data_IF_221004069808
#
_entry.id   IF_221004069808
#
_cell.length_a   1.000
_cell.length_b   1.000
_cell.length_c   1.000
_cell.angle_alpha   90.00
_cell.angle_beta   90.00
_cell.angle_gamma   90.00
#
_symmetry.space_group_name_H-M   'P 1'
#
loop_
_entity.id
_entity.type
_entity.pdbx_description
1 polymer ?
#
# COMPACT_ATOMS: atom_id res chain seq x y z
N UNK A 1 17.13 -12.95 -11.16
CA UNK A 1 16.08 -13.77 -9.72
C UNK A 1 15.94 -12.37 -9.41
N UNK A 2 16.79 -11.18 -8.30
CA UNK A 2 16.19 -10.32 -8.00
C UNK A 2 15.74 -9.46 -8.47
N UNK A 3 15.91 -8.62 -9.75
CA UNK A 3 15.68 -7.70 -10.74
C UNK A 3 14.17 -8.38 -11.37
N UNK A 4 13.76 -9.33 -11.37
CA UNK A 4 12.56 -10.12 -11.73
C UNK A 4 11.88 -10.07 -10.65
N UNK A 5 11.94 -10.43 -9.43
CA UNK A 5 11.37 -10.08 -8.16
C UNK A 5 10.83 -8.80 -8.14
N UNK A 6 11.84 -7.99 -8.06
CA UNK A 6 11.44 -6.55 -7.84
C UNK A 6 10.35 -6.17 -8.96
N UNK A 7 10.57 -6.35 -10.73
CA UNK A 7 9.66 -5.89 -10.95
C UNK A 7 8.28 -6.47 -10.76
N UNK A 8 8.35 -7.85 -10.51
CA UNK A 8 6.88 -8.39 -9.98
C UNK A 8 5.96 -8.38 -8.80
N UNK A 9 7.16 -7.45 -7.55
CA UNK A 9 6.85 -7.08 -6.70
C UNK A 9 5.65 -5.58 -6.85
N UNK A 10 5.91 -5.00 -7.76
CA UNK A 10 6.18 -3.90 -8.57
C UNK A 10 4.46 -3.82 -9.22
N UNK A 11 4.76 -4.86 -9.98
CA UNK A 11 3.64 -5.30 -10.69
C UNK A 11 2.75 -5.48 -9.87
N UNK A 12 2.80 -6.44 -8.95
CA UNK A 12 1.96 -6.99 -7.87
C UNK A 12 0.91 -5.52 -6.93
N UNK A 13 1.69 -4.67 -6.73
CA UNK A 13 1.36 -3.53 -5.89
C UNK A 13 0.90 -2.93 -6.59
N UNK A 14 1.17 -2.35 -7.85
CA UNK A 14 0.56 -1.50 -8.78
C UNK A 14 -0.95 -1.67 -9.17
N UNK A 15 -0.86 -3.03 -9.36
CA UNK A 15 -1.99 -3.86 -9.57
C UNK A 15 -3.01 -3.38 -8.41
N UNK A 16 -2.18 -3.86 -7.27
CA UNK A 16 -3.33 -3.55 -6.09
C UNK A 16 -4.08 -2.23 -5.73
N UNK A 17 -2.83 -1.19 -5.81
CA UNK A 17 -3.24 -0.05 -5.82
C UNK A 17 -4.21 0.49 -6.74
N UNK A 18 -4.14 -0.11 -8.31
CA UNK A 18 -5.40 0.22 -9.00
C UNK A 18 -6.80 -0.45 -8.78
N UNK A 19 -6.83 -1.44 -8.09
CA UNK A 19 -8.02 -1.76 -7.51
C UNK A 19 -8.68 -1.10 -6.59
N UNK A 20 -7.91 -0.55 -5.34
CA UNK A 20 -8.36 0.40 -4.39
C UNK A 20 -8.27 1.75 -5.07
N UNK A 21 -7.75 2.02 -5.95
CA UNK A 21 -8.06 3.35 -6.75
C UNK A 21 -9.39 3.45 -7.34
N UNK A 22 -9.78 2.12 -7.88
CA UNK A 22 -11.53 1.86 -8.18
C UNK A 22 -12.43 2.82 -6.80
N UNK A 23 -12.00 2.40 -5.54
CA UNK A 23 -12.73 3.31 -4.47
C UNK A 23 -12.22 4.52 -3.86
N UNK A 24 -10.97 4.38 -3.98
CA UNK A 24 -10.61 5.92 -3.38
C UNK A 24 -9.32 6.32 -4.37
N UNK A 25 -9.79 7.62 -4.66
CA UNK A 25 -8.17 7.85 -6.10
C UNK A 25 -7.75 8.53 -5.38
N UNK A 26 -6.78 8.40 -4.17
CA UNK A 26 -5.64 8.69 -3.65
C UNK A 26 -5.10 7.66 -3.94
N UNK A 27 -5.44 6.13 -4.23
CA UNK A 27 -4.24 5.01 -4.41
C UNK A 27 -3.86 5.36 -6.28
N UNK A 28 -4.82 6.24 -6.74
CA UNK A 28 -3.92 6.38 -8.56
C UNK A 28 -2.97 6.79 -8.89
N UNK A 29 -2.40 7.89 -7.75
CA UNK A 29 -0.88 8.36 -7.67
C UNK A 29 0.01 7.10 -7.65
N UNK A 30 0.05 6.72 -6.06
CA UNK A 30 0.68 5.51 -5.94
C UNK A 30 0.71 4.07 -6.90
N UNK A 31 -0.31 4.05 -7.67
CA UNK A 31 -0.27 2.96 -8.49
C UNK A 31 0.41 3.63 -9.53
N UNK A 32 0.01 4.34 -10.87
CA UNK A 32 0.83 4.78 -11.26
C UNK A 32 2.59 5.27 -11.17
N UNK A 33 2.84 5.37 -10.13
CA UNK A 33 4.08 5.52 -9.74
C UNK A 33 5.16 4.49 -9.56
N UNK A 34 4.25 3.76 -9.01
CA UNK A 34 4.78 1.85 -8.71
C UNK A 34 5.50 0.96 -9.67
N UNK A 35 4.07 1.19 -11.05
CA UNK A 35 4.04 0.83 -12.22
C UNK A 35 5.31 1.22 -13.05
N UNK A 36 5.27 2.77 -12.86
CA UNK A 36 6.69 3.13 -13.87
C UNK A 36 7.79 2.36 -13.22
N UNK A 37 7.79 2.43 -12.01
CA UNK A 37 9.14 1.51 -10.84
C UNK A 37 9.31 0.35 -11.57
N UNK A 38 8.41 -0.59 -11.79
CA UNK A 38 7.98 -2.06 -12.59
C UNK A 38 8.83 -1.73 -13.65
N UNK A 39 8.33 -0.94 -14.49
CA UNK A 39 8.89 -1.35 -15.98
C UNK A 39 10.34 -0.65 -15.98
N UNK A 40 10.63 0.80 -15.56
CA UNK A 40 11.97 1.12 -15.55
C UNK A 40 12.29 1.72 -13.78
N UNK A 41 13.37 0.48 -13.12
CA UNK A 41 13.54 1.25 -12.20
C UNK A 41 14.40 2.62 -12.24
N UNK A 42 14.91 2.81 -13.03
CA UNK A 42 15.78 4.62 -13.14
C UNK A 42 15.31 5.87 -13.09
N UNK A 43 13.73 5.30 -12.74
CA UNK A 43 12.99 6.42 -12.87
C UNK A 43 12.81 6.91 -11.56
N UNK A 44 12.68 6.04 -10.90
CA UNK A 44 12.80 6.63 -9.18
C UNK A 44 14.07 7.91 -8.59
N UNK A 45 15.16 7.71 -9.91
CA UNK A 45 16.46 8.56 -9.73
C UNK A 45 15.90 10.06 -10.53
N UNK A 46 14.94 10.19 -11.08
CA UNK A 46 14.08 10.98 -11.91
C UNK A 46 13.29 12.98 -11.03
N UNK A 47 14.24 13.54 -10.66
CA UNK A 47 13.51 14.48 -9.90
C UNK A 47 11.84 15.08 -9.52
N UNK A 48 11.52 14.34 -10.90
CA UNK A 48 10.01 14.63 -11.45
C UNK A 48 9.12 13.38 -9.94
N UNK A 49 9.82 12.08 -10.70
CA UNK A 49 9.12 11.24 -9.65
C UNK A 49 9.27 10.96 -8.05
N UNK A 50 10.73 11.34 -7.93
CA UNK A 50 10.83 11.72 -6.77
C UNK A 50 9.75 12.91 -5.57
N UNK A 51 9.66 14.15 -6.37
CA UNK A 51 9.47 15.05 -5.49
C UNK A 51 7.87 14.46 -5.73
N UNK A 52 6.85 14.18 -6.68
CA UNK A 52 5.38 13.67 -6.77
C UNK A 52 5.60 12.41 -5.81
N UNK A 53 6.09 11.84 -5.84
CA UNK A 53 6.34 10.46 -4.40
C UNK A 53 6.35 11.79 -3.22
N UNK A 54 7.33 12.09 -2.88
CA UNK A 54 7.59 12.66 -1.94
C UNK A 54 6.52 13.56 -1.19
N UNK A 55 5.93 14.46 -1.74
CA UNK A 55 4.54 15.59 -1.51
C UNK A 55 3.40 14.05 -1.40
N UNK A 56 3.28 13.50 -2.47
CA UNK A 56 2.04 12.22 -1.89
C UNK A 56 1.96 11.80 -0.42
N UNK A 57 3.47 11.07 -0.47
CA UNK A 57 3.46 10.44 0.70
C UNK A 57 3.27 11.75 2.34
N UNK A 58 4.06 12.80 1.97
CA UNK A 58 4.14 13.59 3.23
C UNK A 58 2.27 13.63 3.12
N UNK A 59 1.28 14.02 2.31
CA UNK A 59 0.20 13.77 2.24
C UNK A 59 -0.87 13.35 2.98
N UNK A 60 -0.16 11.80 2.69
CA UNK A 60 -0.99 10.09 3.18
C UNK A 60 -0.06 10.51 4.62
N UNK A 61 0.86 10.95 5.13
CA UNK A 61 1.47 10.96 6.83
C UNK A 61 0.57 11.97 7.82
N UNK A 62 0.76 13.51 7.26
CA UNK A 62 -0.30 14.07 7.46
C UNK A 62 -1.94 13.17 7.63
N UNK A 63 -2.25 12.95 6.97
CA UNK A 63 -3.72 12.66 7.40
C UNK A 63 -3.72 11.30 7.86
N UNK A 64 -2.84 10.16 7.75
CA UNK A 64 -2.63 9.58 8.34
C UNK A 64 -2.50 9.67 10.24
N UNK A 65 -1.42 10.83 10.55
CA UNK A 65 -1.20 11.50 11.84
C UNK A 65 -2.63 11.94 12.09
N UNK A 66 -3.59 12.61 11.13
CA UNK A 66 -4.33 13.39 11.48
C UNK A 66 -5.57 12.23 11.85
N UNK A 67 -6.15 10.85 11.12
CA UNK A 67 -6.30 10.25 11.92
C UNK A 67 -6.09 9.43 13.26
N UNK A 68 -4.98 9.14 13.13
CA UNK A 68 -4.18 8.89 14.21
C UNK A 68 -4.35 9.50 15.72
N UNK A 69 -4.25 10.90 14.94
CA UNK A 69 -4.44 11.97 16.56
C UNK A 69 -5.91 11.96 16.86
N UNK A 70 -7.15 11.87 16.11
CA UNK A 70 -8.45 11.89 16.07
C UNK A 70 -8.83 10.75 16.67
N UNK A 71 -8.06 9.14 16.88
CA UNK A 71 -8.56 7.86 17.21
C UNK A 71 -8.08 8.59 18.61
N UNK A 72 -7.07 8.72 19.29
CA UNK A 72 -6.32 8.74 20.43
C UNK A 72 -7.06 9.94 21.22
N UNK A 73 -7.63 11.09 20.57
CA UNK A 73 -8.32 11.87 21.36
C UNK A 73 -9.70 11.33 22.06
N UNK A 74 -10.41 10.35 20.89
CA UNK A 74 -11.54 10.11 20.80
C UNK A 74 -11.56 8.52 21.58
N UNK A 75 -10.59 8.12 22.36
CA UNK A 75 -10.85 7.31 23.30
C UNK A 75 -11.68 6.46 23.34
N UNK A 76 -11.01 4.90 22.24
CA UNK A 76 -11.67 3.70 22.79
C UNK A 76 -12.67 2.94 22.87
N UNK A 77 -14.15 3.71 22.02
CA UNK A 77 -15.63 3.10 21.83
C UNK A 77 -15.82 1.90 20.61
N UNK A 78 -14.80 2.43 19.93
CA UNK A 78 -15.20 0.98 18.78
C UNK A 78 -13.41 1.27 18.16
N UNK A 79 -13.07 -0.10 18.12
CA UNK A 79 -12.01 -0.79 17.61
C UNK A 79 -12.24 -0.65 16.19
N UNK A 80 -11.32 -0.11 15.48
CA UNK A 80 -11.82 0.51 14.06
C UNK A 80 -13.50 0.17 13.70
N UNK A 81 -13.92 1.37 13.39
CA UNK A 81 -14.95 1.51 12.36
C UNK A 81 -14.45 1.30 11.07
N UNK A 82 -14.56 0.36 10.99
CA UNK A 82 -14.28 -1.03 9.95
C UNK A 82 -13.49 0.16 8.69
N UNK A 83 -13.82 0.80 8.09
CA UNK A 83 -13.79 2.28 7.18
C UNK A 83 -11.98 2.94 7.61
N UNK A 84 -12.80 3.16 8.66
CA UNK A 84 -11.42 4.39 8.98
C UNK A 84 -9.84 3.66 9.49
N UNK A 85 -10.04 2.22 10.13
CA UNK A 85 -8.89 1.51 10.15
C UNK A 85 -8.48 1.18 8.58
N UNK A 86 -9.41 0.31 7.55
CA UNK A 86 -9.40 0.34 6.76
C UNK A 86 -8.29 1.61 5.58
N UNK A 87 -8.75 2.38 6.17
CA UNK A 87 -7.89 3.57 5.39
C UNK A 87 -6.63 4.22 6.05
N UNK A 88 -6.65 4.07 7.17
CA UNK A 88 -5.26 4.16 7.84
C UNK A 88 -3.95 3.25 7.11
N UNK A 89 -4.67 1.95 7.66
CA UNK A 89 -3.72 0.51 7.01
C UNK A 89 -3.39 1.30 5.61
N UNK A 90 -4.14 1.39 4.66
CA UNK A 90 -3.91 1.49 3.43
C UNK A 90 -2.70 2.75 3.23
N UNK A 91 -3.05 3.62 3.90
CA UNK A 91 -1.79 4.65 3.75
C UNK A 91 -0.60 4.59 4.28
N UNK A 92 -0.60 3.87 5.36
CA UNK A 92 0.85 3.21 6.27
C UNK A 92 1.30 2.11 4.72
N UNK A 93 0.38 1.49 4.42
CA UNK A 93 0.86 0.66 3.49
C UNK A 93 1.38 1.65 1.92
N UNK A 94 0.62 2.45 1.50
CA UNK A 94 1.11 3.56 0.37
C UNK A 94 2.74 3.95 0.78
N UNK A 95 3.13 4.59 2.14
CA UNK A 95 4.20 5.76 2.67
C UNK A 95 4.91 4.83 2.53
N UNK A 96 5.04 3.22 3.59
CA UNK A 96 5.86 2.16 3.19
C UNK A 96 6.50 2.05 2.23
N UNK A 97 5.48 1.43 1.12
CA UNK A 97 5.56 1.25 -0.52
C UNK A 97 6.98 2.55 -1.15
N UNK A 98 6.15 3.75 -0.95
CA UNK A 98 7.02 4.74 -2.09
C UNK A 98 8.49 4.57 -0.94
N UNK A 99 8.55 4.61 0.16
CA UNK A 99 9.50 4.75 1.12
C UNK A 99 10.45 3.74 0.72
N UNK A 100 10.08 2.51 0.35
CA UNK A 100 11.06 0.94 -0.25
C UNK A 100 11.07 1.75 -1.61
N UNK A 101 10.52 2.02 -2.45
CA UNK A 101 10.74 2.50 -4.15
C UNK A 101 11.85 3.55 -3.98
N UNK A 102 11.83 4.84 -2.70
CA UNK A 102 13.14 5.72 -3.31
C UNK A 102 14.09 5.54 -2.43
N UNK A 103 14.27 4.67 -1.61
CA UNK A 103 15.76 4.04 -0.97
C UNK A 103 16.21 2.87 -1.77
N UNK A 104 15.19 1.94 -2.65
CA UNK A 104 16.11 0.67 -3.16
C UNK A 104 16.88 1.10 -4.82
N UNK A 105 17.22 2.93 -4.62
CA UNK A 105 17.47 2.98 -5.91
C UNK A 105 19.17 3.52 -5.34
N UNK A 106 19.63 3.39 -3.82
CA UNK A 106 20.46 4.32 -3.69
C UNK A 106 21.53 3.22 -2.68
N UNK A 107 21.36 2.05 -2.75
CA UNK A 107 22.48 1.31 -2.03
C UNK A 107 22.06 -0.52 -2.32
N UNK A 108 23.17 -1.33 -3.09
CA UNK A 108 23.05 -1.86 -3.40
C UNK A 108 23.09 -3.47 -2.31
N UNK A 109 23.79 -3.17 -0.79
CA UNK A 109 23.91 -4.13 0.06
C UNK A 109 22.32 -3.77 0.75
N UNK A 110 22.05 -2.68 0.73
CA UNK A 110 20.29 -2.79 0.95
C UNK A 110 19.60 -3.07 0.36
N UNK A 111 19.59 -2.94 -0.89
CA UNK A 111 18.87 -3.82 -1.84
C UNK A 111 18.41 -5.47 -1.58
N UNK A 112 18.97 -6.33 -1.15
CA UNK A 112 18.38 -6.90 -0.59
C UNK A 112 17.41 -7.34 0.45
N UNK A 113 17.40 -6.72 1.16
CA UNK A 113 16.92 -6.43 2.55
C UNK A 113 15.50 -5.82 1.92
N UNK A 114 15.61 -4.54 1.43
CA UNK A 114 14.32 -4.07 0.55
C UNK A 114 13.63 -4.89 -0.18
N UNK A 115 14.25 -5.44 -0.33
CA UNK A 115 13.61 -6.51 -1.51
C UNK A 115 13.01 -7.59 -0.67
N UNK A 116 13.08 -8.36 0.17
CA UNK A 116 12.78 -9.17 1.32
C UNK A 116 11.17 -8.67 1.99
N UNK A 117 11.70 -7.04 2.43
CA UNK A 117 10.50 -6.39 2.74
C UNK A 117 9.58 -5.87 1.94
N UNK A 118 9.77 -5.58 0.63
CA UNK A 118 8.75 -5.70 -0.31
C UNK A 118 7.98 -6.54 -0.83
N UNK A 119 9.36 -8.03 -0.89
CA UNK A 119 8.05 -9.08 -0.80
C UNK A 119 7.11 -9.43 0.02
N UNK A 120 7.43 -9.70 1.65
CA UNK A 120 6.29 -9.30 2.32
C UNK A 120 5.39 -8.64 2.36
N UNK A 121 5.71 -7.01 2.05
CA UNK A 121 4.44 -6.23 1.97
C UNK A 121 3.39 -6.37 0.52
N UNK A 122 4.06 -7.16 -0.34
CA UNK A 122 3.11 -7.39 -1.34
C UNK A 122 2.23 -8.62 -1.21
N UNK A 123 3.09 -9.54 -0.78
CA UNK A 123 2.32 -10.90 -0.39
C UNK A 123 1.02 -10.83 0.96
N UNK A 124 1.21 -9.92 1.49
CA UNK A 124 0.47 -9.34 2.93
C UNK A 124 -1.04 -9.47 2.03
N UNK A 125 -1.25 -8.34 1.38
CA UNK A 125 -2.81 -7.93 0.90
C UNK A 125 -3.31 -9.44 -0.03
N UNK A 126 -2.49 -10.26 -0.37
CA UNK A 126 -2.83 -11.44 -1.18
C UNK A 126 -3.16 -13.00 -0.45
N UNK A 127 -2.32 -12.94 0.97
CA UNK A 127 -2.97 -13.74 2.28
C UNK A 127 -4.13 -13.23 2.40
N UNK A 128 -4.16 -12.34 3.01
CA UNK A 128 -5.22 -11.64 3.44
C UNK A 128 -6.39 -12.14 2.70
N UNK A 129 -6.47 -11.69 1.63
CA UNK A 129 -7.64 -12.15 0.48
C UNK A 129 -7.53 -13.32 0.36
N UNK A 130 -6.78 -14.47 0.13
CA UNK A 130 -7.06 -15.55 0.47
C UNK A 130 -7.67 -15.85 1.94
N UNK A 131 -6.90 -15.85 3.00
CA UNK A 131 -7.83 -16.26 4.37
C UNK A 131 -9.03 -15.42 4.54
N UNK A 132 -9.66 -14.78 3.80
CA UNK A 132 -11.25 -14.02 4.23
C UNK A 132 -11.98 -15.11 2.80
N UNK A 133 -10.87 -15.80 1.50
CA UNK A 133 -11.63 -15.77 0.64
C UNK A 133 -12.35 -17.64 1.44
N UNK A 134 -11.19 -18.15 1.92
CA UNK A 134 -11.21 -19.95 3.03
C UNK A 134 -12.33 -19.62 3.54
N UNK A 135 -12.43 -18.56 4.93
CA UNK A 135 -13.04 -18.79 5.70
C UNK A 135 -14.38 -18.00 5.68
N UNK A 136 -15.05 -18.84 5.27
CA UNK A 136 -16.79 -18.42 5.32
C UNK A 136 -17.56 -18.13 6.15
N UNK A 137 -16.97 -18.36 7.31
CA UNK A 137 -17.30 -17.80 8.71
C UNK A 137 -17.51 -16.13 8.38
N UNK A 138 -16.39 -15.44 8.81
CA UNK A 138 -16.22 -14.30 8.55
C UNK A 138 -16.95 -13.26 7.39
N UNK A 139 -17.25 -14.00 5.97
CA UNK A 139 -17.87 -13.61 5.32
C UNK A 139 -19.15 -13.50 5.45
N UNK A 140 -20.02 -14.36 5.98
CA UNK A 140 -21.49 -14.50 6.69
C UNK A 140 -21.69 -13.32 7.55
N UNK A 141 -20.73 -12.89 8.65
CA UNK A 141 -20.99 -11.63 9.64
C UNK A 141 -21.07 -10.71 8.44
N UNK A 142 -20.48 -10.31 7.57
CA UNK A 142 -20.31 -9.06 6.36
C UNK A 142 -21.24 -8.37 6.01
N UNK A 143 -21.53 -7.20 6.54
CA UNK A 143 -22.69 -6.26 6.21
C UNK A 143 -23.12 -6.78 4.72
N UNK A 144 -24.18 -6.21 4.52
CA UNK A 144 -24.87 -6.33 2.81
C UNK A 144 -23.90 -5.95 2.42
N UNK A 145 -23.72 -4.68 2.28
CA UNK A 145 -23.08 -4.24 0.90
C UNK A 145 -21.80 -4.61 0.85
N UNK A 146 -20.46 -5.26 1.69
CA UNK A 146 -19.42 -6.12 1.12
C UNK A 146 -19.76 -7.29 0.58
N UNK A 147 -21.05 -8.46 0.50
CA UNK A 147 -21.31 -9.66 0.13
C UNK A 147 -21.10 -9.59 -1.10
N UNK A 148 -21.68 -8.60 -2.04
CA UNK A 148 -21.92 -8.37 -3.66
C UNK A 148 -20.66 -8.08 -4.25
N UNK A 149 -19.35 -8.24 -3.45
CA UNK A 149 -18.14 -7.52 -3.98
C UNK A 149 -17.02 -8.82 -4.40
N UNK A 150 -17.86 -9.88 -3.70
CA UNK A 150 -16.40 -11.43 -3.76
C UNK A 150 -17.67 -12.08 -4.90
#
# INVERSE_FOLDING_TARGET
WARALWRGCNGLMAAFFALAAFVQVVYAIPAVLTLLVGFNPLVTGNIIWRSVSAVHTLLCVAWAAGLAYSLLLHGQQSILHEEEGRELSGLVIITAWMSLCRTSSKNPVGGRIQLAIATVIALFPFMSWVYIYINKEMRSSWPTHCKTVI
#
